data_IF_788137608188
#
_entry.id   IF_788137608188
#
_cell.length_a   1.000
_cell.length_b   1.000
_cell.length_c   1.000
_cell.angle_alpha   90.00
_cell.angle_beta   90.00
_cell.angle_gamma   90.00
#
_symmetry.space_group_name_H-M   'P 1'
#
loop_
_entity.id
_entity.type
_entity.pdbx_description
1 polymer ?
#
# COMPACT_ATOMS: atom_id res chain seq x y z
N UNK A 1 -17.63 9.64 9.34
CA UNK A 1 -16.48 9.22 10.67
C UNK A 1 -16.42 7.87 10.78
N UNK A 2 -15.29 7.02 10.81
CA UNK A 2 -15.83 5.20 11.13
C UNK A 2 -15.03 5.42 12.72
N UNK A 3 -15.12 6.54 13.90
CA UNK A 3 -14.68 6.40 14.78
C UNK A 3 -12.90 6.13 14.91
N UNK A 4 -12.50 6.10 14.01
CA UNK A 4 -10.90 5.60 14.38
C UNK A 4 -10.23 7.32 14.71
N UNK A 5 -9.40 6.88 16.06
CA UNK A 5 -8.33 8.12 16.36
C UNK A 5 -7.28 8.54 15.16
N UNK A 6 -7.02 9.73 15.40
CA UNK A 6 -5.94 10.69 14.82
C UNK A 6 -4.98 10.59 15.94
N UNK A 7 -4.39 9.98 15.11
CA UNK A 7 -2.35 10.04 15.59
C UNK A 7 -1.96 10.90 15.47
N UNK A 8 -1.15 12.08 15.38
CA UNK A 8 0.10 12.75 15.42
C UNK A 8 1.19 11.91 14.49
N UNK A 9 1.51 10.67 15.13
CA UNK A 9 2.33 9.57 14.50
C UNK A 9 4.10 9.81 15.43
N UNK A 10 4.60 8.93 15.26
CA UNK A 10 5.92 8.69 16.30
C UNK A 10 6.85 9.46 16.25
N UNK A 11 6.96 9.97 14.32
CA UNK A 11 8.18 10.36 14.46
C UNK A 11 9.00 11.08 14.95
N UNK A 12 8.04 12.51 15.32
CA UNK A 12 8.54 13.73 16.37
C UNK A 12 9.41 13.14 17.98
N UNK A 13 8.62 12.22 18.14
CA UNK A 13 8.99 11.20 19.64
C UNK A 13 10.17 10.53 19.38
N UNK A 14 9.99 9.87 18.31
CA UNK A 14 11.46 8.72 17.86
C UNK A 14 12.33 9.63 17.32
N UNK A 15 12.59 10.94 16.90
CA UNK A 15 13.50 11.53 16.43
C UNK A 15 14.18 12.35 18.53
N UNK A 16 13.30 12.66 18.68
CA UNK A 16 13.91 13.22 19.81
C UNK A 16 14.41 12.22 21.07
N UNK A 17 13.61 10.85 21.19
CA UNK A 17 14.71 10.24 21.55
C UNK A 17 16.20 9.84 21.16
N UNK A 18 16.28 9.62 19.55
CA UNK A 18 17.59 9.49 19.36
C UNK A 18 18.27 10.29 19.18
N UNK A 19 18.22 11.67 19.71
CA UNK A 19 18.71 13.07 20.00
C UNK A 19 19.15 12.77 21.06
N UNK A 20 18.41 12.58 22.11
CA UNK A 20 19.02 12.65 23.54
C UNK A 20 20.08 10.87 24.23
N UNK A 21 19.86 10.04 23.36
CA UNK A 21 20.21 8.93 23.52
C UNK A 21 21.46 8.77 23.14
N UNK A 22 21.57 8.98 21.92
CA UNK A 22 22.51 9.24 21.10
C UNK A 22 23.67 10.32 20.61
N UNK A 23 23.20 11.67 21.33
CA UNK A 23 23.77 13.11 21.30
C UNK A 23 24.02 13.36 19.91
N UNK A 24 23.22 12.92 18.98
CA UNK A 24 23.19 13.65 17.79
C UNK A 24 21.84 14.32 17.10
N UNK A 25 22.09 15.41 16.60
CA UNK A 25 21.18 16.08 15.90
C UNK A 25 19.83 15.25 14.81
N UNK A 26 19.21 14.68 15.28
CA UNK A 26 18.27 13.87 14.68
C UNK A 26 17.03 15.05 13.77
N UNK A 27 16.30 14.81 12.86
CA UNK A 27 15.47 15.70 12.28
C UNK A 27 14.01 14.20 11.78
N UNK A 28 13.11 14.41 11.74
CA UNK A 28 12.25 13.95 11.04
C UNK A 28 11.63 14.39 10.13
N UNK A 29 10.97 13.84 8.81
CA UNK A 29 9.84 14.37 8.22
C UNK A 29 8.87 13.44 7.93
N UNK A 30 7.39 13.78 7.89
CA UNK A 30 6.27 13.84 7.81
C UNK A 30 5.66 13.60 6.10
N UNK A 31 5.91 12.96 5.19
CA UNK A 31 5.43 13.06 4.13
C UNK A 31 3.84 13.54 3.78
N UNK A 32 2.97 13.05 4.56
CA UNK A 32 1.41 13.74 4.52
C UNK A 32 1.10 13.46 3.07
N UNK A 33 0.57 14.59 2.60
CA UNK A 33 -0.49 14.24 1.49
C UNK A 33 0.76 13.87 0.39
N UNK A 34 1.68 14.02 0.31
CA UNK A 34 2.57 14.11 -0.67
C UNK A 34 2.84 12.20 -1.41
N UNK A 35 2.83 11.46 -0.18
CA UNK A 35 3.21 9.95 -0.27
C UNK A 35 1.23 9.52 -0.77
N UNK A 36 0.66 10.09 -0.79
CA UNK A 36 -0.65 9.62 -1.43
C UNK A 36 -1.22 10.45 -3.27
N UNK A 37 -0.37 11.60 -3.26
CA UNK A 37 -1.02 11.97 -4.18
C UNK A 37 0.68 12.30 -5.42
N UNK A 38 1.76 12.00 -5.16
CA UNK A 38 2.65 12.17 -6.33
C UNK A 38 2.68 11.20 -7.59
N UNK A 39 1.94 11.72 -7.94
CA UNK A 39 1.74 11.10 -9.82
C UNK A 39 3.38 10.84 -10.31
N UNK A 40 4.37 11.47 -10.06
CA UNK A 40 5.63 11.28 -11.02
C UNK A 40 6.28 10.52 -10.43
N UNK A 41 5.64 9.65 -8.93
CA UNK A 41 5.84 8.29 -8.78
C UNK A 41 5.16 7.26 -8.36
N UNK A 42 3.78 7.20 -9.16
CA UNK A 42 3.02 6.11 -9.37
C UNK A 42 3.55 5.14 -9.70
N UNK A 43 3.01 3.80 -9.02
CA UNK A 43 3.47 2.73 -9.81
C UNK A 43 2.52 2.30 -10.79
N UNK A 44 3.16 1.33 -12.09
CA UNK A 44 2.58 1.45 -12.99
C UNK A 44 1.36 0.17 -13.04
N UNK A 45 1.99 -1.11 -12.29
CA UNK A 45 1.10 -2.07 -11.65
C UNK A 45 -0.26 -1.33 -11.20
N UNK A 46 -0.13 -0.64 -10.56
CA UNK A 46 -1.12 -0.10 -9.07
C UNK A 46 -2.21 1.14 -10.22
N UNK A 47 -1.54 1.84 -11.28
CA UNK A 47 -2.27 2.28 -12.22
C UNK A 47 -2.87 1.78 -13.23
N UNK A 48 -2.13 0.70 -13.47
CA UNK A 48 -3.16 -0.59 -14.42
C UNK A 48 -4.14 -1.05 -13.78
N UNK A 49 -3.97 -1.38 -12.46
CA UNK A 49 -4.82 -2.63 -12.07
C UNK A 49 -5.79 -1.70 -11.19
N UNK A 50 -6.07 -0.17 -11.13
CA UNK A 50 -6.88 0.77 -10.93
C UNK A 50 -7.72 1.21 -12.24
N UNK A 51 -7.34 1.16 -13.44
CA UNK A 51 -7.67 1.06 -14.48
C UNK A 51 -8.58 -0.09 -14.86
N UNK A 52 -8.47 -1.16 -14.77
CA UNK A 52 -8.81 -2.23 -14.66
C UNK A 52 -9.95 -2.57 -13.94
N UNK A 53 -9.89 -2.35 -12.82
CA UNK A 53 -10.80 -2.82 -11.90
C UNK A 53 -12.40 -1.49 -11.66
N UNK A 54 -11.81 -0.06 -12.18
CA UNK A 54 -13.00 1.09 -12.66
C UNK A 54 -14.10 0.25 -14.10
N UNK A 55 -12.73 -0.12 -15.14
CA UNK A 55 -13.69 -1.01 -16.07
C UNK A 55 -14.48 -1.78 -16.01
N UNK A 56 -13.91 -3.08 -14.68
CA UNK A 56 -14.58 -4.08 -14.65
C UNK A 56 -16.05 -3.48 -13.88
N UNK A 57 -16.02 -2.73 -13.11
CA UNK A 57 -17.05 -2.02 -12.36
C UNK A 57 -18.12 -1.66 -13.28
N UNK A 58 -17.81 -0.93 -14.04
CA UNK A 58 -18.46 -0.22 -15.58
C UNK A 58 -19.56 -1.61 -15.89
N UNK A 59 -18.97 -2.37 -16.34
CA UNK A 59 -19.41 -3.66 -17.17
C UNK A 59 -20.23 -4.00 -16.24
N UNK A 60 -20.09 -4.47 -15.04
CA UNK A 60 -21.19 -5.40 -14.13
C UNK A 60 -22.28 -4.54 -13.75
N UNK A 61 -21.88 -3.12 -13.25
CA UNK A 61 -23.27 -2.39 -13.19
C UNK A 61 -23.77 -2.45 -14.74
N UNK A 62 -23.62 -2.19 -16.07
CA UNK A 62 -23.91 -2.57 -17.19
C UNK A 62 -24.92 -3.44 -17.28
N UNK A 63 -24.75 -4.87 -16.87
CA UNK A 63 -25.17 -5.99 -16.57
C UNK A 63 -25.95 -6.28 -15.53
N UNK A 64 -26.76 -5.56 -14.43
CA UNK A 64 -27.56 -5.27 -13.68
C UNK A 64 -26.92 -5.77 -12.44
N UNK A 65 -25.24 -5.54 -12.01
CA UNK A 65 -25.04 -5.69 -10.70
C UNK A 65 -24.90 -4.95 -10.08
N UNK A 66 -25.33 -5.46 -8.61
CA UNK A 66 -25.86 -4.43 -7.50
C UNK A 66 -25.48 -4.99 -6.10
N UNK A 67 -25.28 -4.29 -5.56
CA UNK A 67 -24.39 -4.72 -3.82
C UNK A 67 -23.22 -5.85 -4.01
N UNK A 68 -22.55 -5.49 -5.30
CA UNK A 68 -21.19 -5.85 -5.40
C UNK A 68 -19.82 -4.83 -5.03
N UNK A 69 -18.93 -5.57 -5.27
CA UNK A 69 -17.55 -4.90 -5.28
C UNK A 69 -16.35 -5.25 -6.26
N UNK A 70 -15.52 -4.82 -6.51
CA UNK A 70 -14.42 -5.63 -7.74
C UNK A 70 -13.50 -5.74 -6.48
N UNK A 71 -13.04 -7.07 -7.04
CA UNK A 71 -11.97 -7.66 -5.93
C UNK A 71 -10.99 -7.49 -7.43
N UNK A 72 -9.69 -7.22 -6.67
CA UNK A 72 -8.11 -7.75 -7.54
C UNK A 72 -7.73 -9.46 -7.04
N UNK A 73 -8.09 -9.60 -8.00
CA UNK A 73 -7.25 -11.59 -7.67
C UNK A 73 -5.92 -11.59 -8.31
N UNK A 74 -4.74 -12.05 -7.39
CA UNK A 74 -3.75 -12.25 -7.41
C UNK A 74 -3.57 -13.69 -8.03
N UNK A 75 -3.01 -14.08 -9.61
CA UNK A 75 -3.39 -15.21 -10.28
C UNK A 75 -1.72 -16.12 -9.48
N UNK A 76 -1.81 -17.41 -9.31
CA UNK A 76 -0.94 -18.01 -9.34
C UNK A 76 0.04 -18.26 -10.57
N UNK A 77 1.37 -17.79 -9.81
CA UNK A 77 2.15 -17.92 -10.77
C UNK A 77 3.79 -17.76 -10.75
N UNK A 78 5.06 -17.84 -11.03
CA UNK A 78 5.73 -16.96 -11.39
C UNK A 78 5.99 -15.47 -11.63
N UNK A 79 5.50 -15.20 -12.61
CA UNK A 79 5.23 -13.62 -13.05
C UNK A 79 4.08 -13.17 -12.36
N UNK A 80 4.04 -12.05 -11.81
CA UNK A 80 3.16 -11.10 -11.20
C UNK A 80 2.22 -10.95 -12.35
N UNK A 81 0.76 -11.52 -12.24
CA UNK A 81 -0.49 -10.84 -12.92
C UNK A 81 -1.86 -10.87 -11.72
N UNK A 82 -2.63 -9.99 -12.30
CA UNK A 82 -3.94 -10.09 -11.29
C UNK A 82 -5.13 -9.51 -12.13
N UNK A 83 -6.05 -10.33 -11.98
CA UNK A 83 -7.46 -10.12 -12.49
C UNK A 83 -8.42 -9.89 -11.88
N UNK A 84 -9.28 -9.11 -12.25
CA UNK A 84 -11.06 -8.65 -11.65
C UNK A 84 -11.91 -10.02 -11.15
N UNK A 85 -12.11 -10.17 -10.12
CA UNK A 85 -13.56 -10.51 -9.38
C UNK A 85 -14.63 -9.91 -8.85
N UNK A 86 -15.07 -10.66 -8.12
CA UNK A 86 -16.43 -10.22 -7.66
C UNK A 86 -16.78 -10.29 -5.72
N UNK A 87 -17.07 -9.33 -5.00
CA UNK A 87 -17.76 -9.54 -4.10
C UNK A 87 -18.34 -8.93 -3.04
N UNK A 88 -19.62 -9.93 -2.52
CA UNK A 88 -20.81 -9.18 -2.09
C UNK A 88 -20.42 -8.50 -0.84
N UNK A 89 -21.24 -6.64 -0.79
CA UNK A 89 -20.44 -5.63 -0.11
C UNK A 89 -20.16 -6.02 1.46
N UNK A 90 -21.28 -6.64 1.46
CA UNK A 90 -22.12 -7.04 3.05
C UNK A 90 -20.46 -7.88 3.73
N UNK A 91 -19.65 -8.80 2.52
CA UNK A 91 -19.02 -9.57 2.94
C UNK A 91 -17.57 -9.25 3.23
N UNK A 92 -17.56 -7.26 2.79
CA UNK A 92 -16.34 -6.55 2.91
C UNK A 92 -16.44 -5.53 3.58
N UNK A 93 -17.98 -4.71 3.66
CA UNK A 93 -18.33 -3.65 4.92
C UNK A 93 -17.77 -4.11 6.33
N UNK A 94 -17.04 -3.35 6.86
CA UNK A 94 -16.48 -3.13 7.73
C UNK A 94 -15.50 -4.38 8.67
N UNK A 95 -14.72 -5.23 7.65
CA UNK A 95 -13.48 -6.05 7.31
C UNK A 95 -12.53 -5.56 7.26
N UNK A 96 -11.29 -6.09 8.43
CA UNK A 96 -10.19 -5.17 7.89
C UNK A 96 -9.24 -6.28 7.50
N UNK A 97 -8.81 -6.40 6.70
CA UNK A 97 -7.20 -6.96 6.16
C UNK A 97 -5.90 -6.77 7.19
N UNK A 98 -5.77 -7.89 7.88
CA UNK A 98 -4.86 -7.34 8.49
C UNK A 98 -3.69 -7.65 7.79
N UNK A 99 -2.34 -7.30 8.37
CA UNK A 99 -0.76 -7.64 7.66
C UNK A 99 -1.10 -8.81 8.38
N UNK A 100 -0.38 -10.37 7.36
CA UNK A 100 0.06 -11.41 7.96
C UNK A 100 1.47 -11.25 8.85
N UNK A 101 1.45 -12.16 9.83
CA UNK A 101 2.21 -12.02 11.24
C UNK A 101 3.72 -12.33 10.34
N UNK A 102 3.83 -13.35 10.00
CA UNK A 102 4.73 -13.78 8.42
C UNK A 102 5.69 -12.82 7.97
N UNK A 103 4.61 -11.74 7.62
CA UNK A 103 5.71 -10.55 7.00
C UNK A 103 6.32 -9.27 7.75
N UNK A 104 6.70 -9.97 9.06
CA UNK A 104 7.47 -9.37 10.12
C UNK A 104 8.30 -10.14 11.00
N UNK A 105 9.56 -9.74 10.81
CA UNK A 105 10.78 -10.83 11.86
C UNK A 105 10.74 -9.98 12.65
N UNK A 106 10.18 -10.90 13.93
CA UNK A 106 9.96 -10.37 15.25
C UNK A 106 11.39 -10.48 16.27
N UNK A 107 12.84 -11.05 15.85
CA UNK A 107 13.70 -10.40 16.45
C UNK A 107 14.46 -9.14 15.54
N UNK A 108 14.18 -9.06 14.91
CA UNK A 108 14.89 -7.69 14.23
C UNK A 108 13.98 -6.60 13.45
N UNK A 109 12.87 -6.67 13.79
CA UNK A 109 12.21 -5.70 13.62
C UNK A 109 11.76 -5.44 12.21
N UNK A 110 12.44 -5.53 11.20
CA UNK A 110 12.19 -6.07 9.69
C UNK A 110 11.43 -6.58 9.29
N UNK A 111 10.92 -6.25 7.44
CA UNK A 111 10.14 -7.18 6.85
C UNK A 111 10.68 -8.33 6.18
N UNK A 112 9.73 -9.49 6.18
CA UNK A 112 10.48 -10.74 5.61
C UNK A 112 10.48 -10.71 4.10
N UNK A 113 11.58 -11.69 3.86
CA UNK A 113 11.09 -12.02 2.34
C UNK A 113 9.42 -12.25 2.14
N UNK A 114 9.01 -12.78 2.84
CA UNK A 114 7.50 -13.16 2.02
C UNK A 114 6.85 -11.62 1.72
N UNK A 115 7.17 -10.57 3.06
CA UNK A 115 6.94 -9.29 2.49
C UNK A 115 7.15 -9.22 0.89
N UNK A 116 8.43 -8.71 0.79
CA UNK A 116 9.04 -8.58 -0.09
C UNK A 116 8.71 -8.90 -1.44
N UNK A 117 8.50 -10.33 -1.31
CA UNK A 117 7.80 -11.53 -3.06
C UNK A 117 6.21 -10.44 -2.79
N UNK A 118 5.22 -10.33 -1.52
CA UNK A 118 4.13 -9.91 -1.86
C UNK A 118 4.17 -8.24 -2.63
N UNK A 119 5.20 -7.56 -2.12
CA UNK A 119 4.87 -5.93 -2.53
C UNK A 119 5.57 -5.59 -3.74
N UNK A 120 7.05 -6.26 -3.96
CA UNK A 120 7.88 -6.24 -4.97
C UNK A 120 7.15 -5.80 -6.13
N UNK A 121 5.94 -6.58 -6.48
CA UNK A 121 5.13 -6.16 -8.09
C UNK A 121 4.75 -5.35 -7.84
N UNK A 122 4.01 -5.25 -6.97
CA UNK A 122 3.12 -3.55 -6.78
C UNK A 122 3.78 -2.53 -6.86
N UNK A 123 5.11 -2.29 -7.27
CA UNK A 123 5.85 -1.11 -7.10
C UNK A 123 6.15 -0.53 -8.57
N UNK A 124 5.80 -1.47 -9.92
CA UNK A 124 5.52 -1.37 -10.96
C UNK A 124 7.50 -0.95 -11.05
N UNK A 125 7.80 -0.56 -12.61
CA UNK A 125 9.09 -0.21 -12.61
C UNK A 125 9.76 0.81 -11.58
N UNK A 126 11.12 0.62 -11.46
CA UNK A 126 11.97 1.69 -10.33
C UNK A 126 11.87 3.25 -11.03
N UNK A 127 11.55 4.18 -9.67
CA UNK A 127 11.89 4.77 -9.85
C UNK A 127 12.56 5.93 -10.31
N UNK A 128 12.38 7.07 -11.34
CA UNK A 128 13.64 7.25 -12.26
C UNK A 128 14.74 7.84 -11.23
N UNK A 129 16.03 7.58 -12.18
CA UNK A 129 17.35 7.93 -11.74
C UNK A 129 17.20 9.35 -11.24
N UNK A 130 17.02 10.01 -10.49
CA UNK A 130 17.38 11.49 -9.94
C UNK A 130 19.06 11.92 -10.36
N UNK A 131 19.11 13.00 -10.84
CA UNK A 131 20.65 13.13 -10.98
C UNK A 131 21.47 13.41 -9.49
N UNK A 132 22.56 13.06 -9.45
CA UNK A 132 23.25 13.31 -8.31
C UNK A 132 23.59 14.65 -8.30
N UNK A 133 24.15 15.34 -7.77
CA UNK A 133 25.07 16.99 -7.75
C UNK A 133 26.55 15.98 -6.98
N UNK A 134 27.44 16.16 -7.93
CA UNK A 134 28.83 15.53 -6.90
C UNK A 134 29.34 17.13 -6.43
#
# INVERSE_FOLDING_TARGET
DFGHPYYDGPSRYLAGLVSKRLNVRARYEKPGTIQRSMMACVSETDAAEAEVAGRAAVRLALNGGNDLIITLERVAGKAYSCTTGTAPLEDVGGKVKTMPAEYLDPANHFVTESFLDYLTPLLGSPLPAYGRVR
#
